data_IF_507257142193
#
_entry.id   IF_507257142193
#
_cell.length_a   1.000
_cell.length_b   1.000
_cell.length_c   1.000
_cell.angle_alpha   90.00
_cell.angle_beta   90.00
_cell.angle_gamma   90.00
#
_symmetry.space_group_name_H-M   'P 1'
#
loop_
_entity.id
_entity.type
_entity.pdbx_description
1 polymer ?
#
# COMPACT_ATOMS: atom_id res chain seq x y z
N UNK A 1 9.56 30.29 -4.33
CA UNK A 1 9.70 29.72 -3.08
C UNK A 1 11.23 28.89 -3.15
N UNK A 2 12.96 29.06 -2.07
CA UNK A 2 13.22 27.34 -2.21
C UNK A 2 12.83 26.27 -1.93
N UNK A 3 12.96 25.28 -2.77
CA UNK A 3 13.16 24.12 -2.35
C UNK A 3 13.75 23.61 -1.10
N UNK A 4 13.21 22.22 -0.08
CA UNK A 4 13.81 22.04 0.67
C UNK A 4 14.08 20.76 0.39
N UNK A 5 15.41 20.75 0.57
CA UNK A 5 16.32 19.22 0.21
C UNK A 5 16.35 18.64 1.49
N UNK A 6 16.16 17.02 1.23
CA UNK A 6 16.41 16.03 2.21
C UNK A 6 17.72 15.33 1.81
N UNK A 7 18.53 15.67 2.72
CA UNK A 7 20.23 15.03 2.65
C UNK A 7 20.51 13.74 2.65
N UNK A 8 20.20 13.11 1.89
CA UNK A 8 19.50 11.41 1.69
C UNK A 8 21.56 10.84 1.64
N UNK A 9 22.24 10.92 2.43
CA UNK A 9 23.40 11.00 2.32
C UNK A 9 24.18 9.76 1.58
N UNK A 10 24.18 9.90 0.17
CA UNK A 10 24.53 8.95 -1.00
C UNK A 10 23.18 7.38 -0.54
N UNK A 11 22.91 7.75 0.04
CA UNK A 11 21.47 6.67 0.06
C UNK A 11 20.84 6.37 -0.69
N UNK A 12 20.66 5.22 -1.42
CA UNK A 12 19.56 5.17 -2.21
C UNK A 12 17.77 4.35 -1.49
N UNK A 13 16.79 4.73 -1.53
CA UNK A 13 15.49 4.29 -1.01
C UNK A 13 15.30 3.41 -1.83
N UNK A 14 14.18 2.99 -0.77
CA UNK A 14 13.59 2.10 -1.55
C UNK A 14 11.58 2.69 -1.65
N UNK A 15 11.32 3.39 -0.86
CA UNK A 15 10.08 4.02 -0.98
C UNK A 15 9.67 5.39 -0.08
N UNK A 16 9.05 6.10 -0.27
CA UNK A 16 8.54 7.51 0.44
C UNK A 16 7.33 7.74 0.46
N UNK A 17 6.56 8.12 1.77
CA UNK A 17 5.37 8.78 2.06
C UNK A 17 5.40 10.17 2.35
N UNK A 18 4.40 11.32 2.30
CA UNK A 18 4.39 12.08 2.62
C UNK A 18 2.23 12.25 3.11
N UNK A 19 2.24 12.93 4.61
CA UNK A 19 1.00 13.15 5.15
C UNK A 19 1.02 14.04 6.30
N UNK A 20 0.55 15.12 6.18
CA UNK A 20 0.38 15.96 7.10
C UNK A 20 1.72 16.97 7.42
N UNK A 21 2.43 16.66 6.67
CA UNK A 21 3.89 17.23 5.85
C UNK A 21 4.52 16.88 6.88
N UNK A 22 4.57 15.45 7.40
CA UNK A 22 5.58 14.81 7.69
C UNK A 22 5.59 13.61 6.16
N UNK A 23 7.04 13.64 6.16
CA UNK A 23 8.06 12.75 5.15
C UNK A 23 8.13 11.80 5.56
N UNK A 24 7.79 10.54 5.60
CA UNK A 24 8.81 9.31 5.66
C UNK A 24 9.41 8.54 4.54
N UNK A 25 10.87 8.43 4.93
CA UNK A 25 11.36 7.50 3.82
C UNK A 25 11.78 6.23 4.64
N UNK A 26 12.07 5.12 3.75
CA UNK A 26 12.47 3.96 3.64
C UNK A 26 13.81 3.47 2.97
N UNK A 27 14.75 3.71 3.83
CA UNK A 27 16.21 3.44 2.85
C UNK A 27 16.42 2.01 2.24
N UNK A 28 17.69 1.74 1.28
CA UNK A 28 17.73 0.94 0.97
C UNK A 28 18.44 -0.08 1.79
N UNK A 29 18.75 0.08 3.37
CA UNK A 29 19.20 -0.44 4.58
C UNK A 29 18.26 -0.78 5.20
N UNK A 30 16.91 -0.44 4.67
CA UNK A 30 15.13 -0.60 5.27
C UNK A 30 15.57 0.09 6.84
N UNK A 31 16.07 1.15 7.00
CA UNK A 31 15.88 2.08 7.74
C UNK A 31 14.71 2.84 7.45
N UNK A 32 13.70 3.15 8.26
CA UNK A 32 12.85 4.34 8.32
C UNK A 32 12.69 5.55 8.65
N UNK A 33 13.16 6.82 8.38
CA UNK A 33 13.67 8.22 8.58
C UNK A 33 12.65 8.72 8.32
N UNK A 34 12.33 9.89 9.24
CA UNK A 34 10.66 10.65 9.23
C UNK A 34 11.42 12.07 9.14
N UNK A 35 10.42 13.16 9.00
CA UNK A 35 10.89 13.67 8.73
C UNK A 35 9.54 15.65 8.55
N UNK A 36 9.47 16.60 9.50
CA UNK A 36 8.72 17.33 9.34
C UNK A 36 8.96 18.45 8.66
N UNK A 37 8.16 19.14 8.00
CA UNK A 37 8.19 20.13 7.31
C UNK A 37 7.51 20.90 7.77
N UNK A 38 7.80 22.18 8.78
CA UNK A 38 7.33 22.98 9.70
C UNK A 38 8.02 24.03 9.66
N UNK A 39 7.67 25.17 8.78
CA UNK A 39 8.14 27.08 9.01
C UNK A 39 8.97 26.90 7.65
N UNK A 40 8.60 25.91 6.63
CA UNK A 40 10.01 26.17 5.72
C UNK A 40 10.80 25.28 5.60
N UNK A 41 11.11 24.76 7.17
CA UNK A 41 12.46 24.17 7.56
C UNK A 41 11.87 22.48 7.62
N UNK A 42 12.62 21.44 7.10
CA UNK A 42 12.77 19.80 7.33
C UNK A 42 13.04 19.44 8.62
N UNK A 43 12.53 18.90 9.30
CA UNK A 43 12.92 18.76 10.82
C UNK A 43 13.36 17.12 10.91
N UNK A 44 14.43 16.47 11.34
CA UNK A 44 14.56 15.24 11.07
C UNK A 44 13.69 14.88 12.41
N UNK A 45 12.75 13.75 12.55
CA UNK A 45 11.96 13.32 13.41
C UNK A 45 12.21 11.93 13.94
N UNK A 46 12.24 11.29 15.30
CA UNK A 46 12.83 10.18 16.16
C UNK A 46 11.74 9.59 15.26
N UNK A 47 11.81 7.72 14.54
CA UNK A 47 10.84 7.40 14.30
C UNK A 47 10.95 6.21 15.17
N UNK A 48 9.90 5.95 15.80
CA UNK A 48 10.06 4.89 16.72
C UNK A 48 9.53 3.72 16.66
N UNK A 49 9.85 2.33 16.82
CA UNK A 49 9.90 1.42 16.40
C UNK A 49 10.45 0.53 15.21
N UNK A 50 11.76 1.74 14.82
CA UNK A 50 12.28 1.24 13.23
C UNK A 50 13.25 -0.03 13.42
N UNK A 51 13.93 -0.55 14.76
CA UNK A 51 13.89 -2.32 14.88
C UNK A 51 13.19 -3.30 14.85
N UNK A 52 12.36 -3.18 15.02
CA UNK A 52 11.31 -4.37 15.16
C UNK A 52 10.49 -4.71 13.50
N UNK A 53 10.50 -3.06 13.15
CA UNK A 53 9.99 -2.81 11.66
C UNK A 53 11.41 -3.14 10.64
N UNK A 54 12.42 -2.71 10.97
CA UNK A 54 14.16 -3.20 10.35
C UNK A 54 14.36 -4.96 10.30
N UNK A 55 13.79 -5.39 11.43
CA UNK A 55 14.11 -6.79 11.90
C UNK A 55 13.24 -7.98 11.17
N UNK A 56 11.62 -7.15 10.47
CA UNK A 56 10.44 -7.38 9.97
C UNK A 56 11.01 -7.29 8.34
N UNK A 57 11.64 -5.73 7.87
CA UNK A 57 11.76 -5.98 6.54
C UNK A 57 13.08 -6.58 5.98
N UNK A 58 14.29 -6.84 7.07
CA UNK A 58 15.44 -7.61 6.31
C UNK A 58 14.99 -8.96 6.26
N UNK A 59 13.76 -9.84 6.67
CA UNK A 59 13.35 -10.65 6.57
C UNK A 59 12.37 -10.84 4.81
N UNK A 60 11.99 -9.83 4.78
CA UNK A 60 10.67 -9.47 3.78
C UNK A 60 11.43 -8.93 2.42
N UNK A 61 12.62 -8.70 2.30
CA UNK A 61 13.07 -8.14 1.23
C UNK A 61 13.24 -6.99 0.71
N UNK A 62 12.75 -6.39 -0.85
CA UNK A 62 12.44 -5.16 -1.61
C UNK A 62 11.21 -5.15 -1.24
N UNK A 63 11.15 -3.67 -0.84
CA UNK A 63 9.40 -2.92 -0.89
C UNK A 63 9.63 -2.26 -2.22
N UNK A 64 8.39 -2.84 -2.90
CA UNK A 64 7.92 -2.58 -4.45
C UNK A 64 6.84 -1.54 -4.03
N UNK A 65 6.12 -0.73 -3.11
CA UNK A 65 5.02 -0.08 -3.39
C UNK A 65 4.94 0.49 -1.47
N UNK A 66 4.15 0.85 -0.88
CA UNK A 66 3.55 1.59 0.05
C UNK A 66 2.54 2.53 0.23
N UNK A 67 1.96 2.46 1.60
CA UNK A 67 0.66 3.70 1.89
C UNK A 67 1.40 4.03 2.65
N UNK A 68 1.15 4.92 3.49
CA UNK A 68 1.46 6.57 4.39
C UNK A 68 -0.04 7.04 4.46
N UNK A 69 -0.59 6.74 6.21
CA UNK A 69 -2.10 7.37 6.51
C UNK A 69 -1.38 8.00 7.90
N UNK A 70 -2.64 9.15 7.92
CA UNK A 70 -2.87 9.73 9.56
C UNK A 70 -4.01 9.04 10.13
N UNK A 71 -3.47 8.99 11.27
CA UNK A 71 -4.89 8.37 12.39
C UNK A 71 -5.73 9.75 12.25
N UNK A 72 -7.44 9.56 12.14
CA UNK A 72 -7.93 10.96 12.46
C UNK A 72 -8.37 11.78 13.15
N UNK A 73 -7.90 10.81 13.83
CA UNK A 73 -8.63 11.22 15.80
C UNK A 73 -7.17 11.32 16.42
N UNK A 74 -5.80 10.64 16.11
CA UNK A 74 -4.63 11.96 16.61
C UNK A 74 -3.65 11.90 15.55
N UNK A 75 -3.23 13.08 15.11
CA UNK A 75 -2.55 12.95 14.28
C UNK A 75 -0.61 12.82 14.29
N UNK A 76 -0.63 12.61 15.28
CA UNK A 76 1.04 11.85 15.94
C UNK A 76 1.32 10.58 15.33
N UNK A 77 -0.07 9.50 15.35
CA UNK A 77 -0.11 8.26 15.05
C UNK A 77 -0.24 8.04 12.99
N UNK A 78 0.60 7.48 13.32
CA UNK A 78 0.73 7.21 11.58
C UNK A 78 0.46 5.72 10.76
N UNK A 79 -0.40 5.64 9.98
CA UNK A 79 -0.25 3.78 9.44
C UNK A 79 0.27 3.35 8.14
N UNK A 80 1.61 2.94 8.52
CA UNK A 80 2.21 2.62 7.27
C UNK A 80 1.86 1.35 6.68
N UNK A 81 1.62 1.20 5.65
CA UNK A 81 1.42 -0.28 5.01
C UNK A 81 2.78 -0.30 3.96
N UNK A 82 3.76 -1.18 3.88
CA UNK A 82 4.32 -1.51 2.93
C UNK A 82 4.11 -2.88 2.06
N UNK A 83 4.23 -2.71 0.96
CA UNK A 83 4.31 -4.05 -0.42
C UNK A 83 5.74 -4.55 -0.42
N UNK A 84 5.66 -5.45 0.10
CA UNK A 84 7.05 -6.28 -0.36
C UNK A 84 6.88 -7.49 -1.50
N UNK A 85 7.91 -7.67 -2.05
CA UNK A 85 8.55 -8.05 -2.80
C UNK A 85 9.16 -9.81 -1.96
N UNK A 86 8.47 -10.86 -1.79
CA UNK A 86 9.34 -11.58 -1.18
C UNK A 86 9.98 -12.57 -2.40
N UNK A 87 11.26 -12.63 -2.72
CA UNK A 87 11.83 -14.01 -3.55
C UNK A 87 11.55 -15.09 -3.03
N UNK A 88 10.65 -16.09 -2.53
CA UNK A 88 11.03 -16.96 -2.18
C UNK A 88 12.62 -17.93 -2.36
N UNK A 89 13.19 -18.43 -1.80
CA UNK A 89 14.19 -19.23 -2.28
C UNK A 89 13.23 -20.15 -2.91
N UNK A 90 13.76 -20.77 -3.83
CA UNK A 90 12.99 -22.35 -4.64
C UNK A 90 13.16 -23.29 -3.99
N UNK A 91 11.57 -23.24 -3.91
CA UNK A 91 10.84 -24.94 -2.76
C UNK A 91 10.75 -25.96 -3.17
N UNK A 92 11.68 -26.90 -3.63
CA UNK A 92 11.67 -27.99 -4.03
C UNK A 92 10.45 -28.60 -3.72
N UNK A 93 9.03 -28.61 -4.63
CA UNK A 93 7.80 -29.29 -4.22
C UNK A 93 7.65 -30.93 -4.77
N UNK A 94 7.77 -31.52 -4.37
CA UNK A 94 8.02 -32.94 -4.84
C UNK A 94 6.58 -33.18 -5.26
N UNK A 95 6.09 -32.87 -6.39
CA UNK A 95 5.02 -33.77 -7.07
C UNK A 95 5.03 -35.07 -7.08
N UNK A 96 4.28 -35.87 -6.65
CA UNK A 96 4.35 -37.40 -6.37
C UNK A 96 5.17 -37.84 -7.86
N UNK A 97 4.90 -37.29 -8.71
CA UNK A 97 5.19 -37.73 -10.63
C UNK A 97 6.47 -36.86 -11.26
N UNK A 98 6.91 -35.83 -10.46
CA UNK A 98 7.30 -34.85 -11.33
C UNK A 98 8.50 -33.92 -10.39
N UNK A 99 9.96 -34.09 -10.41
CA UNK A 99 10.87 -33.49 -9.82
C UNK A 99 11.01 -31.63 -10.64
N UNK A 100 10.03 -31.19 -10.28
CA UNK A 100 9.99 -29.86 -10.60
C UNK A 100 9.88 -28.86 -9.47
N UNK A 101 11.35 -28.22 -9.91
CA UNK A 101 11.46 -26.99 -9.03
C UNK A 101 10.61 -25.77 -9.19
N UNK A 102 9.78 -25.42 -8.26
CA UNK A 102 8.61 -23.97 -8.47
C UNK A 102 9.58 -23.20 -8.04
N UNK A 103 10.03 -22.27 -8.71
CA UNK A 103 10.20 -20.64 -8.06
C UNK A 103 9.10 -19.80 -7.48
N UNK A 104 8.22 -19.84 -6.10
CA UNK A 104 7.35 -19.04 -6.21
C UNK A 104 7.67 -17.88 -5.38
N UNK A 105 7.81 -16.66 -6.17
CA UNK A 105 7.87 -15.40 -6.08
C UNK A 105 6.13 -15.09 -4.98
N UNK A 106 6.65 -14.77 -3.78
CA UNK A 106 5.33 -14.35 -2.94
C UNK A 106 5.44 -13.19 -2.61
N UNK A 107 4.34 -11.93 -2.93
CA UNK A 107 4.11 -10.50 -2.50
C UNK A 107 3.18 -10.31 -0.99
N UNK A 108 3.53 -10.02 -0.45
CA UNK A 108 2.78 -10.16 0.87
C UNK A 108 2.92 -8.19 1.35
N UNK A 109 2.01 -7.99 1.82
CA UNK A 109 1.76 -6.43 2.01
C UNK A 109 1.69 -6.45 3.66
N UNK A 110 2.47 -5.78 4.57
CA UNK A 110 2.76 -5.97 5.85
C UNK A 110 2.49 -4.30 6.24
N UNK A 111 1.20 -4.29 7.42
CA UNK A 111 0.95 -3.31 8.23
C UNK A 111 1.70 -2.85 9.38
N UNK A 112 2.06 -1.65 9.79
CA UNK A 112 2.31 -1.30 11.00
C UNK A 112 2.03 -0.13 11.17
N UNK A 113 1.70 0.52 12.47
CA UNK A 113 1.61 1.39 12.98
C UNK A 113 2.86 2.35 13.58
N UNK A 114 2.98 3.79 13.29
CA UNK A 114 4.16 3.94 13.72
C UNK A 114 3.57 5.84 14.31
N UNK A 115 4.53 5.46 15.12
CA UNK A 115 4.10 6.92 15.71
C UNK A 115 4.91 7.54 16.06
N UNK A 116 4.88 9.35 16.11
CA UNK A 116 5.61 10.30 15.84
C UNK A 116 5.88 10.59 17.43
N UNK A 117 6.71 10.05 18.02
CA UNK A 117 6.74 10.64 19.59
C UNK A 117 8.04 11.41 20.07
N UNK A 118 8.44 11.60 20.85
CA UNK A 118 9.61 11.96 21.70
C UNK A 118 9.97 11.08 22.77
N UNK A 119 9.34 9.96 22.60
CA UNK A 119 9.64 8.67 23.87
C UNK A 119 9.28 7.37 23.74
N UNK A 120 8.55 7.09 22.77
CA UNK A 120 8.21 5.70 23.10
C UNK A 120 7.62 4.94 21.89
N UNK A 121 7.57 3.91 21.11
CA UNK A 121 7.16 3.04 20.48
C UNK A 121 6.46 1.47 20.35
N UNK A 122 5.38 1.50 20.19
CA UNK A 122 4.56 0.70 20.03
C UNK A 122 4.25 -0.09 18.65
N UNK A 123 5.03 -0.89 18.03
CA UNK A 123 4.41 -1.66 17.22
C UNK A 123 2.99 -2.61 17.57
N UNK A 124 2.35 -2.71 16.90
CA UNK A 124 1.34 -3.69 16.87
C UNK A 124 0.95 -4.48 15.36
N UNK A 125 1.89 -5.87 15.03
CA UNK A 125 1.55 -6.57 14.50
C UNK A 125 0.06 -6.65 14.18
N UNK A 126 -0.31 -6.65 12.80
CA UNK A 126 -1.20 -7.04 12.21
C UNK A 126 -2.08 -6.94 10.60
N UNK A 127 -1.19 -7.77 9.64
CA UNK A 127 -2.25 -8.48 9.06
C UNK A 127 -0.97 -8.60 7.72
N UNK A 128 -0.86 -9.91 7.47
CA UNK A 128 -0.22 -10.51 6.16
C UNK A 128 -1.34 -11.05 5.10
N UNK A 129 -1.52 -10.43 4.53
CA UNK A 129 -1.53 -10.37 3.24
C UNK A 129 -1.21 -11.06 1.89
N UNK A 130 -0.71 -12.50 2.14
CA UNK A 130 -0.24 -13.30 1.02
C UNK A 130 0.05 -13.41 -0.29
N UNK A 131 -0.86 -12.46 -0.61
CA UNK A 131 -1.47 -12.79 -2.26
C UNK A 131 -1.99 -11.47 -2.59
N UNK A 132 -1.72 -10.52 -2.24
CA UNK A 132 -1.89 -9.13 -2.60
C UNK A 132 -1.24 -8.20 -3.70
N UNK A 133 -1.20 -7.65 -3.89
CA UNK A 133 0.38 -6.72 -4.87
C UNK A 133 0.03 -5.90 -5.47
N UNK A 134 0.50 -4.58 -5.41
CA UNK A 134 0.54 -3.59 -6.41
C UNK A 134 -0.74 -2.60 -5.84
N UNK A 135 0.12 -2.26 -4.11
CA UNK A 135 -1.03 -1.42 -3.50
C UNK A 135 -1.20 -0.28 -3.78
N UNK A 136 -2.47 0.13 -3.89
CA UNK A 136 -3.24 1.59 -4.24
C UNK A 136 -3.27 2.29 -3.36
N UNK A 137 -4.45 1.66 -2.63
CA UNK A 137 -4.38 2.72 -0.89
C UNK A 137 -5.12 1.67 0.39
N UNK A 138 -5.39 2.06 1.00
CA UNK A 138 -5.38 1.39 2.28
C UNK A 138 -6.50 1.92 3.19
N UNK A 139 -7.35 1.41 4.00
CA UNK A 139 -7.55 2.23 5.46
C UNK A 139 -7.67 1.06 6.64
N UNK A 140 -7.91 1.11 7.55
CA UNK A 140 -8.49 0.34 8.88
C UNK A 140 -8.91 -0.85 8.37
N UNK A 141 -9.75 -1.38 7.57
CA UNK A 141 -10.71 -2.16 6.96
C UNK A 141 -10.33 -2.99 5.57
N UNK A 142 -9.85 -1.99 4.73
CA UNK A 142 -9.53 -2.21 3.50
C UNK A 142 -8.38 -2.09 2.95
N UNK A 143 -8.51 -2.54 1.60
CA UNK A 143 -6.82 -2.57 0.72
C UNK A 143 -7.86 -2.09 -0.88
N UNK A 144 -7.22 -1.97 -1.22
CA UNK A 144 -7.55 -1.71 -3.16
C UNK A 144 -6.08 -2.06 -3.47
N UNK A 145 -5.67 -3.01 -4.54
CA UNK A 145 -4.61 -3.32 -4.95
C UNK A 145 -4.39 -3.92 -6.14
N UNK A 146 -3.43 -3.51 -7.44
CA UNK A 146 -4.08 -4.05 -8.36
C UNK A 146 -4.06 -5.66 -8.91
N UNK A 147 -3.52 -6.34 -8.32
CA UNK A 147 -3.22 -7.90 -8.33
C UNK A 147 -3.46 -8.70 -7.15
N UNK A 148 -4.89 -9.38 -6.96
CA UNK A 148 -5.02 -10.46 -5.97
C UNK A 148 -4.70 -11.79 -6.05
N UNK A 149 -3.95 -13.16 -5.65
CA UNK A 149 -4.13 -14.45 -5.79
C UNK A 149 -3.93 -14.58 -7.62
N UNK A 150 -2.77 -13.70 -8.59
CA UNK A 150 -2.57 -14.06 -9.55
C UNK A 150 -3.73 -13.04 -10.52
N UNK A 151 -4.29 -13.19 -10.28
CA UNK A 151 -5.66 -12.26 -11.13
C UNK A 151 -5.17 -10.46 -11.29
N UNK A 152 -4.96 -9.76 -12.37
CA UNK A 152 -4.33 -8.63 -12.55
C UNK A 152 -5.61 -8.00 -12.87
N UNK A 153 -5.72 -7.11 -11.76
CA UNK A 153 -7.10 -5.91 -11.97
C UNK A 153 -7.01 -5.30 -10.82
N UNK A 154 -8.19 -4.09 -10.81
CA UNK A 154 -8.40 -3.35 -9.27
C UNK A 154 -8.96 -4.52 -8.03
N UNK A 155 -8.54 -4.09 -7.27
CA UNK A 155 -9.64 -5.50 -6.44
C UNK A 155 -9.81 -4.57 -5.04
N UNK A 156 -10.73 -4.84 -4.15
CA UNK A 156 -10.98 -4.02 -2.54
C UNK A 156 -10.80 -5.34 -1.56
N UNK A 157 -9.99 -5.68 -1.11
CA UNK A 157 -9.76 -6.45 0.12
C UNK A 157 -10.40 -6.49 1.34
N UNK A 158 -11.08 -6.07 1.88
CA UNK A 158 -12.11 -6.97 3.40
C UNK A 158 -11.01 -7.36 4.04
N UNK A 159 -9.91 -6.93 4.86
CA UNK A 159 -9.32 -7.29 5.69
C UNK A 159 -10.05 -8.01 7.51
N UNK A 160 -11.47 -7.50 7.67
CA UNK A 160 -11.77 -8.08 8.72
C UNK A 160 -12.63 -9.27 8.40
N UNK A 161 -13.49 -9.17 7.32
CA UNK A 161 -14.11 -10.06 6.64
C UNK A 161 -13.51 -11.11 6.10
N UNK A 162 -12.44 -10.87 5.64
CA UNK A 162 -11.55 -11.78 4.57
C UNK A 162 -12.25 -11.86 3.26
N UNK A 163 -13.07 -10.69 3.05
CA UNK A 163 -13.53 -10.98 1.61
C UNK A 163 -13.22 -9.83 0.28
N UNK A 164 -13.18 -10.48 -0.87
CA UNK A 164 -12.61 -9.49 -1.78
C UNK A 164 -14.22 -9.12 -3.14
N UNK A 165 -13.84 -8.22 -3.59
CA UNK A 165 -15.32 -7.20 -4.42
C UNK A 165 -13.83 -7.13 -5.73
N UNK A 166 -14.05 -7.09 -6.94
CA UNK A 166 -13.06 -6.89 -8.01
C UNK A 166 -13.68 -5.62 -8.40
N UNK A 167 -13.09 -4.31 -9.15
CA UNK A 167 -13.75 -3.07 -9.16
C UNK A 167 -13.65 -3.03 -10.55
N UNK A 168 -14.89 -2.90 -11.64
CA UNK A 168 -14.60 -2.68 -13.18
C UNK A 168 -13.96 -1.30 -13.31
N UNK A 169 -12.92 -1.76 -13.88
CA UNK A 169 -12.39 -0.20 -14.35
C UNK A 169 -12.40 -0.45 -15.92
N UNK A 170 -12.36 1.30 -16.76
CA UNK A 170 -12.12 1.16 -17.66
C UNK A 170 -11.46 0.37 -18.94
N UNK A 171 -11.30 0.73 -20.17
CA UNK A 171 -10.60 -0.89 -21.22
C UNK A 171 -9.56 0.36 -21.22
N UNK A 172 -8.11 -0.42 -21.05
CA UNK A 172 -6.87 0.28 -21.41
C UNK A 172 -6.71 1.40 -19.73
N UNK A 173 -7.27 1.41 -18.59
CA UNK A 173 -6.75 2.43 -17.75
C UNK A 173 -6.10 1.39 -16.80
N UNK A 174 -5.11 2.03 -16.05
CA UNK A 174 -4.22 1.50 -14.89
C UNK A 174 -4.61 2.44 -13.34
N UNK A 175 -4.57 1.65 -12.46
CA UNK A 175 -4.89 2.09 -11.12
C UNK A 175 -3.40 3.06 -10.95
N UNK A 176 -3.18 4.26 -10.48
CA UNK A 176 -2.50 4.72 -10.48
C UNK A 176 -1.85 4.83 -8.49
N UNK A 177 -2.81 5.69 -8.44
CA UNK A 177 -3.81 6.14 -6.71
C UNK A 177 -4.67 5.82 -6.77
N UNK A 178 -5.27 5.62 -5.53
CA UNK A 178 -6.72 5.70 -5.07
C UNK A 178 -6.99 6.05 -3.48
N UNK A 179 -7.79 6.58 -2.99
CA UNK A 179 -8.32 7.42 -1.79
C UNK A 179 -9.60 7.34 -1.30
N UNK A 180 -9.67 6.92 -0.07
CA UNK A 180 -10.91 6.67 0.49
C UNK A 180 -11.29 7.70 1.32
N UNK A 181 -12.96 8.09 0.68
CA UNK A 181 -13.69 9.19 1.26
C UNK A 181 -15.09 9.03 2.03
N UNK A 182 -15.20 8.83 3.28
CA UNK A 182 -15.82 7.96 3.92
C UNK A 182 -16.45 7.12 3.19
N UNK A 183 -17.76 6.82 2.58
CA UNK A 183 -18.00 5.67 1.98
C UNK A 183 -17.48 5.42 0.77
N UNK A 184 -17.19 6.79 -0.20
CA UNK A 184 -16.66 6.20 -1.33
C UNK A 184 -15.42 5.95 -1.39
N UNK A 185 -14.49 5.31 -3.00
CA UNK A 185 -13.29 5.20 -3.33
C UNK A 185 -13.35 6.13 -4.54
N UNK A 186 -12.04 6.80 -4.45
CA UNK A 186 -12.02 8.04 -5.58
C UNK A 186 -10.68 7.05 -6.51
N UNK A 187 -10.37 6.79 -7.11
CA UNK A 187 -9.14 5.82 -7.74
C UNK A 187 -8.77 6.70 -8.89
N UNK A 188 -7.61 7.15 -8.92
CA UNK A 188 -6.79 7.59 -9.95
C UNK A 188 -6.53 6.84 -11.06
N UNK A 189 -6.84 7.10 -12.51
CA UNK A 189 -6.62 6.24 -13.47
C UNK A 189 -5.60 6.46 -14.33
N UNK A 190 -4.79 6.11 -15.29
CA UNK A 190 -4.25 7.05 -16.25
C UNK A 190 -4.47 8.48 -17.01
N UNK A 191 -5.87 8.24 -16.95
CA UNK A 191 -6.67 9.07 -17.67
C UNK A 191 -7.87 9.67 -17.32
N UNK A 192 -8.38 9.32 -16.30
CA UNK A 192 -9.81 9.46 -15.26
C UNK A 192 -9.85 9.22 -13.97
N UNK A 193 -10.58 10.21 -13.50
CA UNK A 193 -11.33 9.63 -12.04
C UNK A 193 -12.24 8.49 -12.01
N UNK A 194 -12.41 7.13 -11.24
CA UNK A 194 -13.50 6.46 -11.08
C UNK A 194 -13.78 6.77 -9.89
N UNK A 195 -15.30 6.99 -9.16
CA UNK A 195 -16.11 7.03 -8.05
C UNK A 195 -16.35 5.85 -8.09
N UNK A 196 -16.41 4.84 -6.87
CA UNK A 196 -17.19 3.48 -6.23
C UNK A 196 -17.79 4.12 -5.02
N UNK A 197 -18.89 3.69 -5.10
CA UNK A 197 -19.71 3.79 -3.85
C UNK A 197 -19.93 2.50 -3.08
N UNK A 198 -19.25 2.64 -1.73
CA UNK A 198 -18.60 1.45 -1.14
C UNK A 198 -19.85 1.26 0.30
N UNK A 199 -21.21 1.57 -0.05
CA UNK A 199 -22.39 1.30 0.36
C UNK A 199 -22.70 -0.20 0.20
N UNK A 200 -22.68 -0.49 -0.61
CA UNK A 200 -23.44 -1.91 -1.29
C UNK A 200 -22.31 -2.87 -1.21
N UNK A 201 -20.86 -3.16 -0.34
CA UNK A 201 -20.35 -3.31 -0.56
C UNK A 201 -20.57 -5.20 0.49
N UNK A 202 -21.59 -4.88 1.28
CA UNK A 202 -21.62 -5.88 2.82
C UNK A 202 -22.54 -7.29 0.95
N UNK A 203 -23.42 -6.92 -0.23
CA UNK A 203 -24.14 -7.98 -0.67
C UNK A 203 -22.88 -8.26 -1.80
N UNK A 204 -21.91 -7.66 -2.03
CA UNK A 204 -20.72 -8.25 -3.20
C UNK A 204 -19.49 -8.94 -2.39
N UNK A 205 -19.28 -9.02 -1.46
CA UNK A 205 -18.28 -9.61 -0.64
C UNK A 205 -17.83 -10.97 -0.90
N UNK A 206 -17.68 -11.42 -1.44
CA UNK A 206 -17.12 -12.62 -1.57
C UNK A 206 -15.45 -12.89 -0.64
N UNK A 207 -16.10 -14.94 0.21
CA UNK A 207 -14.88 -15.14 0.87
C UNK A 207 -13.68 -15.55 0.09
N UNK A 208 -12.63 -15.24 0.21
CA UNK A 208 -11.14 -16.25 -0.69
C UNK A 208 -11.23 -17.56 0.01
N UNK A 209 -11.15 -17.77 -1.26
CA UNK A 209 -10.24 -17.89 -2.26
C UNK A 209 -11.53 -17.93 -3.80
N UNK A 210 -12.13 -17.01 -3.93
CA UNK A 210 -13.17 -17.84 -4.75
C UNK A 210 -12.69 -16.67 -5.94
N UNK A 211 -12.83 -17.20 -7.32
CA UNK A 211 -12.43 -17.09 -9.17
C UNK A 211 -14.01 -16.77 -9.43
N UNK A 212 -14.66 -16.25 -10.49
CA UNK A 212 -14.64 -14.22 -10.11
C UNK A 212 -15.48 -14.10 -9.25
N UNK A 213 -15.61 -13.43 -7.96
CA UNK A 213 -16.03 -12.27 -7.33
C UNK A 213 -16.77 -11.62 -8.46
N UNK A 214 -18.28 -11.25 -7.38
CA UNK A 214 -18.77 -10.42 -8.12
C UNK A 214 -18.12 -8.59 -8.28
N UNK A 215 -18.64 -8.25 -9.62
CA UNK A 215 -18.02 -6.90 -9.85
C UNK A 215 -18.70 -5.41 -9.18
N UNK A 216 -17.86 -4.22 -8.69
CA UNK A 216 -18.47 -3.52 -8.21
C UNK A 216 -17.80 -2.07 -9.90
N UNK A 217 -19.29 -1.96 -9.98
CA UNK A 217 -19.07 -1.16 -11.24
C UNK A 217 -19.02 0.48 -10.36
N UNK A 218 -18.56 0.83 -11.38
CA UNK A 218 -17.92 2.98 -10.66
C UNK A 218 -19.15 3.64 -11.13
N UNK A 219 -19.61 4.36 -9.88
CA UNK A 219 -20.68 5.19 -9.72
C UNK A 219 -20.90 6.35 -10.70
N UNK A 220 -19.06 7.08 -11.02
CA UNK A 220 -19.34 8.31 -11.61
C UNK A 220 -17.62 7.60 -12.41
N UNK A 221 -17.49 8.98 -13.78
CA UNK A 221 -16.32 8.55 -14.48
C UNK A 221 -16.24 10.18 -14.95
N UNK A 222 -14.76 10.78 -14.19
CA UNK A 222 -14.21 11.98 -14.59
C UNK A 222 -13.65 11.80 -15.60
N UNK A 223 -13.69 12.15 -17.04
CA UNK A 223 -12.02 12.20 -17.96
C UNK A 223 -11.82 13.33 -17.55
N UNK A 224 -10.51 12.92 -17.29
CA UNK A 224 -9.48 14.05 -17.54
C UNK A 224 -8.71 14.48 -19.09
N UNK A 225 -9.65 15.53 -19.64
CA UNK A 225 -9.62 15.93 -20.62
C UNK A 225 -8.52 17.19 -20.59
N UNK A 226 -7.08 16.77 -21.12
CA UNK A 226 -5.83 17.81 -21.22
C UNK A 226 -5.23 18.46 -19.86
N UNK A 227 -4.92 17.37 -19.36
CA UNK A 227 -3.88 17.08 -18.22
C UNK A 227 -2.36 17.17 -19.42
N UNK A 228 -1.92 18.58 -19.46
CA UNK A 228 -0.16 18.35 -19.91
C UNK A 228 0.37 17.44 -18.71
N UNK A 229 0.99 16.59 -19.09
CA UNK A 229 2.09 15.89 -17.79
C UNK A 229 3.55 16.86 -18.54
N UNK A 230 3.53 17.87 -17.89
CA UNK A 230 4.98 18.43 -17.90
C UNK A 230 5.77 17.49 -17.06
N UNK A 231 6.56 16.37 -17.99
CA UNK A 231 7.99 15.71 -17.70
C UNK A 231 8.47 17.11 -17.32
#
# INVERSE_FOLDING_TARGET
MKATEVPLAGGRWQWAGIVNGTLLLLTARLELCGYDYHGGQLMEVPILGTRALAKALRRMGSVRGGMLDNDPTNPAVLYLMLDFHLTATCTQVRNAHKNDSVCQSNTRLFRCTVVRSMTDAIIRDKARYSKSSGLVAATKNWICCTHHEGAYGLHLVNTRSKRIVSLTVPPMEFAQNAFFVQDMLLVMLTRCFAIYDLHDLGHLEVPIPAPPGPNLGYMELFKMNHMIWSS
#
